data_IF_898863472155
#
_entry.id   IF_898863472155
#
_cell.length_a   1.000
_cell.length_b   1.000
_cell.length_c   1.000
_cell.angle_alpha   90.00
_cell.angle_beta   90.00
_cell.angle_gamma   90.00
#
_symmetry.space_group_name_H-M   'P 1'
#
loop_
_entity.id
_entity.type
_entity.pdbx_description
1 polymer ?
#
# COMPACT_ATOMS: atom_id res chain seq x y z
N UNK A 1 -27.55 -5.43 -11.17
CA UNK A 1 -27.05 -5.48 -9.72
C UNK A 1 -26.10 -6.86 -9.81
N UNK A 2 -26.79 -8.15 -10.18
CA UNK A 2 -25.68 -9.66 -9.89
C UNK A 2 -24.35 -9.16 -10.61
N UNK A 3 -24.40 -8.99 -11.90
CA UNK A 3 -22.76 -8.36 -12.61
C UNK A 3 -22.06 -7.70 -11.57
N UNK A 4 -22.53 -6.23 -10.71
CA UNK A 4 -21.61 -5.78 -10.15
C UNK A 4 -21.29 -6.49 -9.16
N UNK A 5 -22.25 -7.42 -7.94
CA UNK A 5 -21.96 -7.81 -6.59
C UNK A 5 -20.69 -9.07 -7.07
N UNK A 6 -20.96 -9.78 -8.34
CA UNK A 6 -20.34 -11.07 -8.89
C UNK A 6 -18.72 -10.41 -8.92
N UNK A 7 -18.55 -9.50 -9.46
CA UNK A 7 -17.46 -8.51 -10.06
C UNK A 7 -16.85 -8.20 -8.73
N UNK A 8 -17.62 -7.65 -8.13
CA UNK A 8 -16.88 -7.36 -6.81
C UNK A 8 -16.54 -7.96 -5.22
N UNK A 9 -17.12 -9.32 -5.44
CA UNK A 9 -16.83 -10.60 -4.97
C UNK A 9 -15.77 -11.56 -5.43
N UNK A 10 -15.45 -11.16 -7.05
CA UNK A 10 -14.28 -12.07 -7.21
C UNK A 10 -13.48 -11.28 -6.75
N UNK A 11 -13.09 -9.93 -7.18
CA UNK A 11 -12.20 -9.08 -6.69
C UNK A 11 -11.46 -9.30 -5.22
N UNK A 12 -12.31 -8.65 -4.33
CA UNK A 12 -12.39 -9.48 -3.41
C UNK A 12 -11.64 -10.15 -2.76
N UNK A 13 -12.09 -11.52 -3.27
CA UNK A 13 -11.42 -12.49 -3.21
C UNK A 13 -10.58 -12.91 -4.07
N UNK A 14 -9.79 -12.40 -5.34
CA UNK A 14 -8.22 -11.60 -5.58
C UNK A 14 -7.75 -11.03 -4.07
N UNK A 15 -7.90 -10.75 -3.67
CA UNK A 15 -7.28 -9.60 -2.72
C UNK A 15 -7.02 -10.59 -1.36
N UNK A 16 -8.16 -11.23 -1.24
CA UNK A 16 -7.75 -12.43 -0.05
C UNK A 16 -7.21 -13.12 -0.10
N UNK A 17 -6.87 -13.88 -1.23
CA UNK A 17 -5.45 -14.52 -1.66
C UNK A 17 -4.64 -14.45 -2.07
N UNK A 18 -4.25 -13.01 -2.44
CA UNK A 18 -3.04 -12.51 -2.23
C UNK A 18 -2.81 -12.19 -0.78
N UNK A 19 -3.56 -11.97 -0.04
CA UNK A 19 -2.83 -12.02 0.99
C UNK A 19 -2.77 -12.89 2.00
N UNK A 20 -3.36 -13.48 2.11
CA UNK A 20 -3.15 -15.06 2.18
C UNK A 20 -1.55 -15.82 1.87
N UNK A 21 -1.51 -15.22 0.77
CA UNK A 21 -0.27 -16.20 0.06
C UNK A 21 1.14 -14.79 0.90
N UNK A 22 0.92 -13.78 0.81
CA UNK A 22 1.88 -12.98 1.31
C UNK A 22 2.03 -13.37 2.86
N UNK A 23 0.78 -13.72 3.54
CA UNK A 23 1.06 -14.19 4.87
C UNK A 23 1.65 -15.26 5.28
N UNK A 24 2.11 -16.15 4.41
CA UNK A 24 2.59 -17.23 4.30
C UNK A 24 3.76 -17.11 4.10
N UNK A 25 4.68 -16.20 3.02
CA UNK A 25 6.08 -16.14 3.11
C UNK A 25 6.74 -14.69 3.86
N UNK A 26 5.84 -13.67 3.93
CA UNK A 26 5.57 -12.71 4.91
C UNK A 26 5.32 -12.58 6.38
N UNK A 27 4.87 -13.05 6.79
CA UNK A 27 3.71 -12.83 7.73
C UNK A 27 4.07 -11.02 8.56
N UNK A 28 3.27 -10.28 8.98
CA UNK A 28 3.44 -9.16 9.57
C UNK A 28 3.67 -9.20 11.05
N UNK A 29 4.57 -8.06 11.60
CA UNK A 29 5.55 -8.26 12.69
C UNK A 29 3.78 -7.38 13.64
N UNK A 30 4.57 -7.01 15.03
CA UNK A 30 3.58 -6.12 15.59
C UNK A 30 3.61 -4.96 14.96
N UNK A 31 2.75 -3.51 15.67
CA UNK A 31 3.28 -2.06 15.11
C UNK A 31 4.91 -1.50 15.91
N UNK A 32 4.60 -2.05 16.87
CA UNK A 32 5.60 -1.73 18.11
C UNK A 32 7.23 -2.10 17.39
N UNK A 33 6.75 -2.88 17.26
CA UNK A 33 8.34 -3.92 16.63
C UNK A 33 8.64 -3.09 15.31
N UNK A 34 7.86 -3.06 14.38
CA UNK A 34 8.10 -2.35 12.99
C UNK A 34 8.43 -0.89 13.02
N UNK A 35 8.31 0.15 14.54
CA UNK A 35 8.23 1.22 14.82
C UNK A 35 9.74 1.31 15.39
N UNK A 36 10.11 0.20 16.50
CA UNK A 36 11.52 0.71 16.71
C UNK A 36 12.91 -0.12 15.79
N UNK A 37 12.48 -1.04 15.21
CA UNK A 37 13.12 -1.62 13.70
C UNK A 37 13.68 -0.98 12.93
N UNK A 38 12.28 -0.49 12.20
CA UNK A 38 12.33 0.20 10.89
C UNK A 38 11.93 1.53 11.02
N UNK A 39 10.89 1.81 11.44
CA UNK A 39 10.33 3.04 11.31
C UNK A 39 11.29 4.24 11.89
N UNK A 40 11.18 4.05 13.41
CA UNK A 40 12.62 5.14 13.79
C UNK A 40 13.92 5.43 13.46
N UNK A 41 14.47 4.17 13.02
CA UNK A 41 15.49 3.89 12.50
C UNK A 41 15.71 4.69 10.85
N UNK A 42 14.90 5.38 10.38
CA UNK A 42 14.75 6.10 9.25
C UNK A 42 14.91 4.85 7.80
N UNK A 43 14.71 3.36 8.17
CA UNK A 43 14.59 2.66 7.15
C UNK A 43 13.49 2.77 5.97
N UNK A 44 12.49 3.26 6.15
CA UNK A 44 11.07 3.31 5.56
C UNK A 44 10.98 4.42 4.60
N UNK A 45 10.70 3.87 3.54
CA UNK A 45 10.56 4.78 1.76
C UNK A 45 8.94 5.44 2.00
N UNK A 46 8.45 3.87 2.20
CA UNK A 46 7.04 4.08 1.82
C UNK A 46 5.81 3.00 2.44
N UNK A 47 4.96 3.26 2.94
CA UNK A 47 4.15 2.29 3.68
C UNK A 47 2.62 2.68 2.59
N UNK A 48 2.29 1.62 2.75
CA UNK A 48 1.12 1.04 1.64
C UNK A 48 0.10 0.56 2.92
N UNK A 49 -0.55 0.89 3.22
CA UNK A 49 -1.88 0.02 4.31
C UNK A 49 -3.18 0.19 3.87
N UNK A 50 -3.52 -1.21 4.16
CA UNK A 50 -5.08 -1.69 4.01
C UNK A 50 -5.86 -1.94 4.96
N UNK A 51 -6.50 -1.21 5.19
CA UNK A 51 -7.55 -1.12 6.30
C UNK A 51 -8.47 -2.60 6.08
N UNK A 52 -8.67 -3.19 5.21
CA UNK A 52 -9.99 -4.33 5.41
C UNK A 52 -8.46 -5.50 5.68
N UNK A 53 -7.37 -5.27 5.80
CA UNK A 53 -6.40 -6.49 6.15
C UNK A 53 -5.91 -5.93 7.91
N UNK A 54 -5.55 -4.98 8.42
CA UNK A 54 -5.30 -4.45 9.32
C UNK A 54 -3.85 -4.51 9.43
N UNK A 55 -3.37 -4.47 8.01
CA UNK A 55 -2.14 -4.91 7.81
C UNK A 55 -1.41 -3.32 6.42
N UNK A 56 -0.27 -2.88 7.59
CA UNK A 56 0.58 -1.47 6.45
C UNK A 56 1.72 -2.82 5.69
N UNK A 57 2.18 -2.50 4.61
CA UNK A 57 2.91 -2.80 3.43
C UNK A 57 3.86 -2.01 3.39
N UNK A 58 5.34 -2.37 4.05
CA UNK A 58 6.16 -1.44 3.92
C UNK A 58 7.45 -1.77 2.46
N UNK A 59 8.07 -0.34 2.40
CA UNK A 59 8.62 -0.59 1.73
C UNK A 59 10.50 0.13 1.74
N UNK A 60 11.28 -0.75 2.13
CA UNK A 60 12.66 0.19 2.98
C UNK A 60 13.45 0.97 1.67
N UNK A 61 14.14 1.61 2.16
CA UNK A 61 14.97 2.30 1.03
C UNK A 61 16.00 1.24 0.81
N UNK A 62 16.05 1.04 -0.50
CA UNK A 62 17.30 -0.61 -1.02
C UNK A 62 18.23 0.38 -1.24
N UNK A 63 19.61 -0.46 -0.35
CA UNK A 63 20.80 0.38 -0.79
C UNK A 63 21.78 -0.08 -1.51
N UNK A 64 20.97 -0.17 -3.09
CA UNK A 64 20.91 0.33 -4.30
C UNK A 64 20.25 1.22 -4.51
N UNK A 65 19.43 1.55 -4.32
CA UNK A 65 18.53 3.35 -4.35
C UNK A 65 19.22 4.10 -4.11
N UNK A 66 19.92 4.43 -2.43
CA UNK A 66 20.49 4.88 -1.81
C UNK A 66 22.09 5.44 -2.66
N UNK A 67 22.29 4.62 -3.08
CA UNK A 67 23.47 4.42 -4.10
C UNK A 67 22.88 5.24 -5.63
N UNK A 68 21.67 4.87 -6.11
CA UNK A 68 21.61 5.31 -7.40
C UNK A 68 20.46 6.32 -7.52
N UNK A 69 20.24 7.26 -6.11
CA UNK A 69 19.73 8.49 -6.10
C UNK A 69 20.95 9.16 -6.08
N UNK A 70 21.50 9.10 -6.42
CA UNK A 70 23.12 9.79 -6.47
C UNK A 70 23.06 9.76 -8.12
N UNK A 71 22.93 8.67 -8.90
CA UNK A 71 23.43 7.89 -10.21
C UNK A 71 22.08 8.89 -10.99
N UNK A 72 20.68 8.91 -10.45
CA UNK A 72 19.47 9.31 -11.18
C UNK A 72 18.71 10.27 -10.97
N UNK A 73 19.71 10.73 -10.19
CA UNK A 73 19.58 12.44 -10.32
C UNK A 73 20.06 13.22 -11.90
N UNK A 74 20.57 12.71 -12.35
CA UNK A 74 21.37 13.10 -13.87
C UNK A 74 20.75 12.55 -14.86
N UNK A 75 19.59 11.34 -14.68
CA UNK A 75 18.47 10.50 -15.72
C UNK A 75 17.52 10.33 -15.49
N UNK A 76 16.84 11.61 -15.57
CA UNK A 76 15.80 11.36 -16.24
C UNK A 76 14.44 10.60 -16.05
N UNK A 77 13.29 11.30 -15.54
CA UNK A 77 11.90 10.99 -15.45
C UNK A 77 11.22 9.76 -15.79
N UNK A 78 11.53 8.36 -15.69
CA UNK A 78 11.01 7.27 -15.83
C UNK A 78 10.87 6.62 -14.78
N UNK A 79 9.61 6.82 -14.36
CA UNK A 79 9.38 6.40 -13.27
C UNK A 79 8.87 4.63 -13.19
N UNK A 80 9.73 4.02 -12.18
CA UNK A 80 9.40 2.63 -12.41
C UNK A 80 8.25 2.25 -11.30
N UNK A 81 7.54 1.58 -11.80
CA UNK A 81 5.98 1.08 -11.41
C UNK A 81 6.46 0.14 -9.75
N UNK A 82 6.30 1.21 -8.81
CA UNK A 82 6.22 1.02 -7.46
C UNK A 82 5.33 -0.31 -7.22
N UNK A 83 4.80 -1.19 -7.81
CA UNK A 83 3.37 -1.88 -7.44
C UNK A 83 3.92 -3.09 -8.07
N UNK A 84 5.11 -3.29 -8.63
CA UNK A 84 5.61 -4.52 -9.11
C UNK A 84 6.33 -5.14 -8.37
N UNK A 85 7.09 -4.39 -7.19
CA UNK A 85 7.93 -5.33 -6.38
C UNK A 85 7.11 -5.95 -5.20
N UNK A 86 7.54 -7.03 -4.22
CA UNK A 86 6.67 -7.73 -2.99
C UNK A 86 7.21 -6.47 -1.92
N UNK A 87 6.30 -5.84 -0.76
CA UNK A 87 6.87 -5.29 0.35
C UNK A 87 7.84 -6.26 0.69
N UNK A 88 8.89 -5.61 1.83
CA UNK A 88 9.75 -5.74 2.38
C UNK A 88 9.71 -6.32 3.98
N UNK A 89 8.74 -5.59 4.30
CA UNK A 89 8.26 -5.90 5.99
C UNK A 89 6.11 -5.46 5.75
N UNK A 90 5.63 -6.22 6.39
CA UNK A 90 4.43 -6.22 6.34
C UNK A 90 4.26 -5.94 8.54
N UNK A 91 3.71 -5.04 8.73
CA UNK A 91 3.25 -4.83 10.00
C UNK A 91 1.51 -5.15 10.17
N UNK A 92 1.05 -5.09 11.25
CA UNK A 92 -0.15 -5.42 11.82
C UNK A 92 -0.75 -4.01 12.53
N UNK A 93 -1.67 -3.40 12.73
CA UNK A 93 -2.16 -2.40 13.14
C UNK A 93 -3.75 -2.28 13.67
N UNK A 94 -4.26 -2.46 14.73
CA UNK A 94 -5.52 -2.24 14.89
C UNK A 94 -6.39 -1.01 15.09
N UNK A 95 -6.63 -0.40 13.65
CA UNK A 95 -7.59 0.65 13.29
C UNK A 95 -7.59 1.11 11.74
N UNK A 96 -8.45 2.30 11.55
CA UNK A 96 -8.26 2.43 10.27
C UNK A 96 -7.17 3.24 9.49
N UNK A 97 -6.80 3.74 8.58
CA UNK A 97 -5.85 4.30 7.93
C UNK A 97 -5.64 5.86 8.41
N UNK A 98 -6.53 6.34 8.68
CA UNK A 98 -6.92 7.68 9.77
C UNK A 98 -5.53 7.57 10.77
N UNK A 99 -5.70 6.35 11.63
CA UNK A 99 -5.49 6.12 12.83
C UNK A 99 -3.91 5.59 12.67
N UNK A 100 -3.68 5.17 11.47
CA UNK A 100 -1.84 4.97 11.13
C UNK A 100 -1.34 6.38 10.72
N UNK A 101 -2.16 6.67 10.17
CA UNK A 101 -1.66 7.95 9.43
C UNK A 101 -1.40 9.56 10.58
N UNK A 102 -2.22 9.17 11.26
CA UNK A 102 -1.95 10.11 13.08
C UNK A 102 -0.17 9.31 13.93
N UNK A 103 -0.44 8.19 13.78
CA UNK A 103 0.72 7.77 15.18
C UNK A 103 1.47 7.84 13.65
N UNK A 104 1.91 7.77 12.89
CA UNK A 104 3.33 8.05 11.81
C UNK A 104 3.56 9.61 12.36
N UNK A 105 2.38 10.54 12.16
CA UNK A 105 2.82 12.21 12.93
C UNK A 105 3.68 12.43 13.73
N UNK A 106 2.21 11.41 14.31
CA UNK A 106 2.75 11.76 16.24
C UNK A 106 4.40 11.48 16.58
N UNK A 107 5.02 10.14 15.67
CA UNK A 107 6.31 9.90 16.15
C UNK A 107 6.94 11.05 15.17
N UNK A 108 6.67 11.71 14.01
CA UNK A 108 7.50 12.26 13.48
C UNK A 108 7.72 13.65 14.64
N UNK A 109 6.33 13.92 14.75
CA UNK A 109 6.23 15.41 15.94
C UNK A 109 7.48 15.07 17.20
N UNK A 110 7.33 14.12 18.15
CA UNK A 110 7.65 13.71 19.26
C UNK A 110 9.49 13.52 19.00
N UNK A 111 10.11 12.93 17.89
CA UNK A 111 11.28 12.73 17.19
C UNK A 111 11.67 14.16 16.43
N UNK A 112 10.98 15.23 16.37
CA UNK A 112 11.11 16.36 15.73
C UNK A 112 12.45 17.34 15.55
N UNK A 113 12.60 16.87 17.12
CA UNK A 113 13.79 17.63 18.48
C UNK A 113 15.34 16.80 18.39
N UNK A 114 14.88 15.53 17.90
CA UNK A 114 15.85 14.43 18.48
C UNK A 114 17.31 14.78 17.28
N UNK A 115 18.46 14.23 17.41
CA UNK A 115 19.56 13.87 17.02
C UNK A 115 19.42 13.48 15.60
N UNK A 116 18.47 12.38 15.41
CA UNK A 116 17.83 11.85 14.27
C UNK A 116 16.40 11.95 13.83
N UNK A 117 15.89 13.43 13.27
CA UNK A 117 14.25 13.04 13.15
C UNK A 117 13.80 12.37 12.13
N UNK A 118 12.83 11.70 12.36
CA UNK A 118 11.79 10.73 11.72
C UNK A 118 11.41 11.83 10.00
N UNK A 119 12.29 10.88 9.06
CA UNK A 119 11.85 11.21 8.20
C UNK A 119 10.08 11.65 7.31
N UNK A 120 10.00 12.17 6.33
CA UNK A 120 8.67 12.21 5.62
C UNK A 120 8.74 10.65 4.68
N UNK A 121 7.40 9.98 5.32
CA UNK A 121 7.25 8.59 4.71
C UNK A 121 6.36 8.82 3.97
N UNK A 122 6.33 8.79 2.91
CA UNK A 122 5.11 8.47 2.19
C UNK A 122 4.62 7.26 2.32
N UNK A 123 3.10 7.60 2.76
CA UNK A 123 1.95 7.28 3.12
C UNK A 123 0.76 7.05 1.95
N UNK A 124 0.47 5.40 1.74
CA UNK A 124 -1.03 5.46 0.72
C UNK A 124 -1.59 4.70 1.82
N UNK A 125 -3.02 4.84 0.91
CA UNK A 125 -4.36 4.00 1.96
C UNK A 125 -5.08 3.63 0.62
N UNK A 126 -4.42 1.94 0.49
CA UNK A 126 -5.06 1.03 -0.08
C UNK A 126 -6.42 0.45 0.13
N UNK A 127 -7.06 1.13 0.10
CA UNK A 127 -8.83 0.88 0.23
C UNK A 127 -9.24 -0.20 -0.57
N UNK A 128 -10.84 -0.91 -0.29
CA UNK A 128 -11.17 -1.37 -0.72
C UNK A 128 -12.71 -0.49 -1.29
N UNK A 129 -13.22 -0.82 -2.97
CA UNK A 129 -12.47 -0.69 -4.12
C UNK A 129 -11.10 0.32 -4.35
N UNK A 130 -10.29 -0.01 -4.71
CA UNK A 130 -9.44 1.06 -5.08
C UNK A 130 -10.00 1.81 -6.39
N UNK A 131 -9.52 3.14 -6.73
CA UNK A 131 -9.84 3.88 -7.82
C UNK A 131 -9.79 2.83 -9.27
N UNK A 132 -8.83 2.10 -8.91
CA UNK A 132 -8.63 1.07 -10.51
C UNK A 132 -9.54 0.06 -10.50
N UNK A 133 -9.56 -0.61 -9.17
CA UNK A 133 -10.98 -1.81 -9.34
C UNK A 133 -12.12 -1.07 -9.26
N UNK A 134 -12.88 -0.02 -9.01
CA UNK A 134 -13.84 1.14 -9.34
C UNK A 134 -14.00 1.23 -10.29
N UNK A 135 -13.35 1.70 -11.21
CA UNK A 135 -13.02 2.45 -12.87
C UNK A 135 -13.26 0.46 -13.53
N UNK A 136 -12.44 -0.45 -12.80
CA UNK A 136 -12.68 -1.87 -13.71
C UNK A 136 -14.16 -2.45 -13.47
N UNK A 137 -14.79 -2.01 -12.92
CA UNK A 137 -15.91 -2.10 -12.19
C UNK A 137 -17.34 -1.47 -13.02
N UNK A 138 -16.89 -0.30 -13.16
CA UNK A 138 -17.90 0.77 -13.74
C UNK A 138 -18.00 0.60 -15.36
N UNK A 139 -16.48 0.29 -15.80
CA UNK A 139 -16.57 -0.11 -17.80
C UNK A 139 -17.12 -1.33 -17.65
N UNK A 140 -16.79 -1.93 -17.03
CA UNK A 140 -17.22 -3.57 -17.27
C UNK A 140 -18.76 -3.49 -17.19
N UNK A 141 -19.77 -3.07 -15.93
CA UNK A 141 -20.94 -2.80 -16.24
C UNK A 141 -21.34 -2.00 -17.18
N UNK A 142 -21.12 -0.80 -17.65
CA UNK A 142 -21.24 -0.24 -19.43
C UNK A 142 -21.06 -0.92 -20.08
N UNK A 143 -20.12 -1.69 -20.77
CA UNK A 143 -20.15 -2.29 -21.47
C UNK A 143 -20.91 -3.24 -21.95
N UNK A 144 -21.67 -4.33 -20.66
CA UNK A 144 -22.20 -5.38 -20.84
C UNK A 144 -23.55 -5.00 -20.92
N UNK A 145 -23.94 -3.48 -20.21
CA UNK A 145 -25.38 -3.10 -20.39
C UNK A 145 -25.57 -2.67 -21.94
N UNK A 146 -24.54 -1.94 -22.76
CA UNK A 146 -24.48 -1.39 -23.67
C UNK A 146 -24.46 -2.70 -24.61
N UNK A 147 -23.64 -3.97 -24.67
CA UNK A 147 -23.86 -4.92 -25.38
C UNK A 147 -25.45 -5.70 -25.18
N UNK A 148 -26.13 -5.72 -24.19
CA UNK A 148 -27.39 -6.21 -24.26
C UNK A 148 -28.17 -5.46 -24.55
N UNK A 149 -28.53 -4.06 -25.06
CA UNK A 149 -29.16 -3.08 -25.14
C UNK A 149 -28.97 -3.67 -26.65
N UNK A 150 -27.55 -3.76 -27.12
CA UNK A 150 -27.05 -3.51 -29.06
C UNK A 150 -27.94 -5.04 -29.26
N UNK A 151 -28.03 -5.95 -28.74
CA UNK A 151 -28.29 -7.41 -28.56
C UNK A 151 -30.24 -7.84 -28.83
N UNK A 152 -30.47 -6.78 -28.33
CA UNK A 152 -31.56 -6.62 -28.20
C UNK A 152 -32.74 -5.63 -29.49
#
# INVERSE_FOLDING_TARGET
>A
MFMWLSMHGLLLYRRRNEYRKLNEKLPPISWEEFVDKYLLLGKVKSIVYQPQFEVGNVYLHSATEQKMKKVLMDWIHAAPDKFSRPPDVRFEFDGDGAAVEKAILELQKMTRDSPRPLEAVEFELDRFPSPRELAFIVISTLFTVAAVVLVK
#
